data_IF_091790377708
#
_entry.id   IF_091790377708
#
_cell.length_a   1.000
_cell.length_b   1.000
_cell.length_c   1.000
_cell.angle_alpha   90.00
_cell.angle_beta   90.00
_cell.angle_gamma   90.00
#
_symmetry.space_group_name_H-M   'P 1'
#
loop_
_entity.id
_entity.type
_entity.pdbx_description
1 polymer ?
#
# COMPACT_ATOMS: atom_id res chain seq x y z
N UNK A 1 26.51 -14.95 5.72
CA UNK A 1 28.10 -13.93 6.26
C UNK A 1 28.89 -14.49 6.30
N UNK A 2 28.63 -15.63 6.88
CA UNK A 2 29.97 -16.40 7.11
C UNK A 2 30.93 -16.71 5.81
N UNK A 3 30.03 -17.46 4.44
CA UNK A 3 30.59 -17.44 3.37
C UNK A 3 30.66 -16.81 2.60
N UNK A 4 30.33 -15.06 2.72
CA UNK A 4 31.41 -14.34 2.27
C UNK A 4 32.19 -13.66 2.56
N UNK A 5 32.47 -13.76 4.38
CA UNK A 5 33.73 -13.31 4.98
C UNK A 5 35.03 -14.76 4.83
N UNK A 6 34.43 -15.90 4.21
CA UNK A 6 35.48 -16.83 4.12
C UNK A 6 35.75 -16.79 2.66
N UNK A 7 35.02 -16.17 1.28
CA UNK A 7 35.45 -15.41 0.51
C UNK A 7 36.22 -14.81 0.46
N UNK A 8 36.11 -13.70 1.23
CA UNK A 8 36.97 -12.40 1.48
C UNK A 8 38.25 -12.74 2.23
N UNK A 9 38.69 -13.70 2.50
CA UNK A 9 39.41 -14.50 3.77
C UNK A 9 39.46 -13.62 4.96
N UNK A 10 38.54 -13.18 5.69
CA UNK A 10 38.25 -12.19 6.24
C UNK A 10 37.57 -12.67 7.87
N UNK A 11 37.34 -13.86 7.74
CA UNK A 11 37.00 -15.26 8.38
C UNK A 11 37.73 -15.42 9.67
N UNK A 12 38.30 -14.75 10.43
CA UNK A 12 38.86 -14.85 12.08
C UNK A 12 38.34 -15.10 13.13
N UNK A 13 39.01 -16.02 13.91
CA UNK A 13 37.82 -16.74 15.52
C UNK A 13 37.21 -15.25 16.10
N UNK A 14 37.35 -14.37 16.00
CA UNK A 14 36.82 -13.14 16.51
C UNK A 14 35.54 -12.95 15.89
N UNK A 15 35.31 -12.52 14.36
CA UNK A 15 34.59 -12.49 13.26
C UNK A 15 33.67 -13.84 13.65
N UNK A 16 34.02 -14.84 13.53
CA UNK A 16 32.98 -16.17 13.91
C UNK A 16 32.00 -16.38 15.29
N UNK A 17 33.12 -15.69 16.90
CA UNK A 17 32.31 -15.29 17.62
C UNK A 17 31.05 -14.44 17.72
N UNK A 18 31.70 -13.15 16.88
CA UNK A 18 30.59 -12.41 16.41
C UNK A 18 29.46 -12.70 15.77
N UNK A 19 29.64 -13.01 14.56
CA UNK A 19 28.48 -14.22 13.93
C UNK A 19 27.65 -15.05 15.05
N UNK A 20 28.21 -15.66 15.90
CA UNK A 20 27.57 -16.38 16.76
C UNK A 20 26.68 -15.75 18.10
N UNK A 21 26.81 -14.56 18.12
CA UNK A 21 26.56 -13.56 19.14
C UNK A 21 25.62 -12.48 18.33
N UNK A 22 24.97 -12.33 17.38
CA UNK A 22 24.48 -11.64 16.47
C UNK A 22 23.16 -10.84 17.15
N UNK A 23 22.42 -11.39 17.79
CA UNK A 23 21.31 -11.27 18.61
C UNK A 23 21.73 -9.81 19.99
N UNK A 24 22.75 -10.39 20.50
CA UNK A 24 23.45 -8.66 21.12
C UNK A 24 23.79 -7.62 20.32
N UNK A 25 24.02 -7.84 19.01
CA UNK A 25 24.44 -6.48 18.21
C UNK A 25 23.01 -6.09 18.10
N UNK A 26 21.96 -7.05 17.88
CA UNK A 26 20.96 -6.57 17.23
C UNK A 26 19.92 -5.64 18.27
N UNK A 27 20.34 -6.19 20.24
CA UNK A 27 19.69 -5.51 21.01
C UNK A 27 20.56 -4.54 21.74
N UNK A 28 21.72 -4.06 20.96
CA UNK A 28 22.74 -2.66 21.11
C UNK A 28 23.11 -2.83 22.44
N UNK A 29 23.32 -4.40 23.08
CA UNK A 29 24.66 -4.33 24.27
C UNK A 29 25.99 -5.03 23.79
N UNK A 30 26.73 -3.73 23.50
CA UNK A 30 27.85 -4.17 23.31
C UNK A 30 28.79 -4.60 24.34
N UNK A 31 28.45 -4.41 25.63
CA UNK A 31 29.51 -4.64 27.07
C UNK A 31 29.65 -5.82 26.93
N UNK A 32 28.14 -6.44 26.81
CA UNK A 32 28.21 -8.25 27.24
C UNK A 32 28.60 -8.91 25.61
N UNK A 33 29.04 -8.03 24.69
CA UNK A 33 29.22 -8.55 23.09
C UNK A 33 30.78 -8.64 23.38
N UNK A 34 31.47 -7.29 24.07
CA UNK A 34 33.07 -7.22 24.23
C UNK A 34 33.53 -8.23 25.06
N UNK A 35 32.57 -8.62 26.42
CA UNK A 35 33.39 -9.70 27.44
C UNK A 35 33.00 -10.76 26.52
N UNK A 36 32.51 -11.01 25.74
CA UNK A 36 32.26 -12.74 25.21
C UNK A 36 33.27 -12.75 24.19
N UNK A 37 33.63 -11.83 23.62
CA UNK A 37 34.59 -12.27 21.73
C UNK A 37 35.70 -11.63 22.90
N UNK A 38 35.98 -11.00 23.73
CA UNK A 38 37.39 -10.52 24.20
C UNK A 38 38.10 -9.50 23.18
N UNK A 39 37.22 -8.59 22.78
CA UNK A 39 37.73 -7.15 21.57
C UNK A 39 37.93 -6.25 22.10
N UNK A 40 38.65 -5.48 21.81
CA UNK A 40 38.79 -3.82 21.90
C UNK A 40 37.68 -3.14 21.57
N UNK A 41 37.34 -1.77 22.25
CA UNK A 41 36.23 -1.06 21.23
C UNK A 41 36.83 -0.62 20.13
N UNK A 42 37.88 -0.27 19.58
CA UNK A 42 38.11 0.01 18.38
C UNK A 42 38.40 -1.60 17.31
N UNK A 43 38.59 -2.94 17.29
CA UNK A 43 38.33 -3.81 16.71
C UNK A 43 36.95 -3.97 16.84
N UNK A 44 36.02 -4.23 17.55
CA UNK A 44 34.12 -4.14 17.55
C UNK A 44 33.90 -3.19 16.24
N UNK A 45 34.62 -2.15 16.60
CA UNK A 45 34.06 -1.08 15.81
C UNK A 45 33.91 -1.39 13.73
N UNK A 46 35.98 -1.92 13.97
CA UNK A 46 36.32 -2.31 12.39
C UNK A 46 35.48 -3.92 12.24
N UNK A 47 34.70 -4.69 12.66
CA UNK A 47 34.07 -5.75 12.88
C UNK A 47 32.92 -5.39 12.51
N UNK A 48 32.28 -4.64 13.12
CA UNK A 48 30.46 -4.25 12.80
C UNK A 48 30.25 -3.52 11.38
N UNK A 49 31.69 -2.43 11.14
CA UNK A 49 31.72 -2.32 9.89
C UNK A 49 31.53 -3.06 8.78
N UNK A 50 32.50 -4.39 9.16
CA UNK A 50 32.85 -5.02 7.90
C UNK A 50 31.71 -6.27 7.56
N UNK A 51 30.71 -6.70 8.82
CA UNK A 51 29.23 -7.32 8.72
C UNK A 51 28.77 -6.38 8.12
N UNK A 52 28.46 -4.97 8.52
CA UNK A 52 27.50 -4.05 7.71
C UNK A 52 28.11 -4.25 6.05
N UNK A 53 28.72 -3.87 5.67
CA UNK A 53 29.90 -4.23 4.37
C UNK A 53 28.64 -4.90 3.35
N UNK A 54 28.78 -6.42 4.19
CA UNK A 54 28.29 -7.10 3.63
C UNK A 54 26.79 -7.21 3.12
N UNK A 55 26.59 -8.10 1.78
CA UNK A 55 25.01 -8.25 1.49
C UNK A 55 24.71 -9.55 2.49
N UNK A 56 23.54 -8.68 3.42
CA UNK A 56 22.78 -10.13 3.95
C UNK A 56 21.91 -10.99 3.22
N UNK A 57 21.90 -10.41 2.13
CA UNK A 57 20.73 -11.20 1.14
C UNK A 57 21.64 -11.39 -0.42
N UNK A 58 22.72 -12.19 -0.27
CA UNK A 58 23.27 -12.61 -1.85
C UNK A 58 22.67 -13.17 -2.69
N UNK A 59 21.52 -14.06 -2.62
CA UNK A 59 20.78 -15.05 -3.70
C UNK A 59 19.54 -14.01 -4.36
N UNK A 60 19.46 -12.66 -3.58
CA UNK A 60 18.62 -11.61 -4.82
C UNK A 60 18.70 -11.27 -5.89
N UNK A 61 20.17 -11.16 -6.12
CA UNK A 61 21.03 -11.23 -7.34
C UNK A 61 20.34 -11.92 -8.39
N UNK A 62 19.93 -13.54 -8.13
CA UNK A 62 19.70 -14.04 -8.63
C UNK A 62 18.35 -14.48 -8.96
N UNK A 63 17.65 -13.66 -8.13
CA UNK A 63 16.57 -13.55 -8.64
C UNK A 63 15.42 -12.83 -9.21
N UNK A 64 15.23 -13.81 -10.24
CA UNK A 64 15.11 -13.99 -11.58
C UNK A 64 13.51 -13.27 -11.42
N UNK A 65 12.45 -13.03 -10.73
CA UNK A 65 10.98 -12.87 -10.40
C UNK A 65 11.18 -11.49 -11.04
N UNK A 66 10.32 -11.48 -12.22
CA UNK A 66 9.99 -9.84 -12.84
C UNK A 66 8.85 -9.45 -11.64
N UNK A 67 9.51 -8.61 -11.11
CA UNK A 67 8.32 -7.61 -10.17
C UNK A 67 6.97 -7.37 -11.52
N UNK A 68 5.63 -8.27 -11.51
CA UNK A 68 4.51 -7.98 -11.90
C UNK A 68 4.26 -6.47 -11.42
N UNK A 69 4.36 -5.41 -12.16
CA UNK A 69 3.67 -4.17 -12.20
C UNK A 69 2.27 -4.19 -12.24
N UNK A 70 1.87 -3.64 -11.40
CA UNK A 70 0.30 -3.51 -11.33
C UNK A 70 -0.48 -2.69 -12.00
N UNK A 71 -1.20 -3.10 -13.12
CA UNK A 71 -1.94 -2.66 -14.36
C UNK A 71 -3.10 -1.67 -13.63
N UNK A 72 -3.07 -0.55 -13.96
CA UNK A 72 -4.49 0.28 -13.52
C UNK A 72 -5.22 -0.39 -14.31
N UNK A 73 -6.38 -0.63 -13.76
CA UNK A 73 -7.72 -0.35 -14.33
C UNK A 73 -8.64 1.15 -14.96
N UNK A 74 -7.96 1.71 -14.18
CA UNK A 74 -8.36 3.05 -14.49
C UNK A 74 -8.08 4.32 -13.97
N UNK A 75 -7.41 5.40 -14.86
CA UNK A 75 -6.70 6.31 -15.00
C UNK A 75 -7.35 7.42 -14.52
N UNK A 76 -6.82 8.29 -13.67
CA UNK A 76 -7.39 9.68 -13.01
C UNK A 76 -7.02 10.81 -13.60
N UNK A 77 -6.78 11.56 -14.35
CA UNK A 77 -5.85 12.93 -14.81
C UNK A 77 -6.75 14.04 -14.55
N UNK A 78 -6.02 15.33 -14.37
CA UNK A 78 -6.46 16.55 -13.97
C UNK A 78 -6.67 16.80 -15.71
N UNK A 79 -8.45 17.58 -15.58
CA UNK A 79 -8.98 17.95 -16.62
C UNK A 79 -8.66 19.32 -17.41
N UNK A 80 -9.08 20.22 -18.51
CA UNK A 80 -8.30 21.32 -18.75
C UNK A 80 -9.45 22.28 -18.12
N UNK A 81 -10.92 21.40 -17.22
CA UNK A 81 -11.84 22.75 -16.92
C UNK A 81 -11.66 22.58 -15.39
N UNK A 82 -10.19 21.97 -14.81
CA UNK A 82 -10.24 21.95 -13.54
C UNK A 82 -10.66 20.98 -12.71
N UNK A 83 -11.53 20.00 -13.90
CA UNK A 83 -11.92 18.98 -12.94
C UNK A 83 -11.19 17.79 -13.26
N UNK A 84 -11.62 16.09 -12.78
CA UNK A 84 -10.82 15.38 -12.89
C UNK A 84 -11.57 14.44 -14.35
N UNK A 85 -10.70 14.31 -15.38
CA UNK A 85 -10.62 13.10 -16.64
C UNK A 85 -10.73 11.76 -16.08
N UNK A 86 -11.83 10.89 -15.99
CA UNK A 86 -11.73 9.31 -15.62
C UNK A 86 -11.02 8.58 -17.54
N UNK A 87 -10.77 7.34 -17.59
CA UNK A 87 -10.16 6.83 -18.62
C UNK A 87 -10.51 6.03 -17.84
N UNK A 88 -10.90 4.25 -18.24
CA UNK A 88 -10.62 3.32 -18.39
C UNK A 88 -9.35 2.58 -19.37
N UNK A 89 -8.67 1.96 -18.35
CA UNK A 89 -7.65 1.67 -19.18
C UNK A 89 -8.43 0.35 -20.66
N UNK A 90 -7.99 0.61 -21.55
CA UNK A 90 -8.56 -0.48 -22.99
C UNK A 90 -7.19 -1.30 -23.00
N UNK A 91 -6.36 -1.71 -22.44
CA UNK A 91 -5.84 -2.54 -22.36
C UNK A 91 -5.59 -3.64 -21.37
N UNK A 92 -6.59 -3.60 -20.26
CA UNK A 92 -7.38 -4.60 -19.33
C UNK A 92 -8.54 -5.27 -19.83
N UNK A 93 -9.11 -3.75 -20.70
CA UNK A 93 -10.56 -4.59 -20.38
C UNK A 93 -10.51 -5.66 -21.74
N UNK A 94 -11.21 -6.84 -21.81
CA UNK A 94 -10.93 -8.00 -22.64
C UNK A 94 -12.60 -7.14 -23.52
N UNK A 95 -11.83 -7.65 -24.98
CA UNK A 95 -12.52 -7.12 -26.45
C UNK A 95 -12.97 -8.53 -26.86
N UNK A 96 -14.81 -8.67 -26.65
CA UNK A 96 -15.15 -9.38 -27.39
C UNK A 96 -16.12 -8.99 -28.24
N UNK A 97 -15.81 -9.82 -29.61
CA UNK A 97 -16.79 -9.41 -30.74
C UNK A 97 -17.88 -10.72 -30.98
N UNK A 98 -18.90 -10.79 -30.94
CA UNK A 98 -19.79 -11.63 -31.51
C UNK A 98 -19.53 -11.21 -33.31
N UNK A 99 -19.14 -13.10 -33.93
CA UNK A 99 -19.16 -13.31 -34.63
C UNK A 99 -20.44 -13.51 -35.53
N UNK A 100 -21.16 -12.05 -36.20
CA UNK A 100 -22.48 -12.47 -36.54
C UNK A 100 -22.07 -13.22 -38.42
N UNK A 101 -21.46 -13.31 -38.61
CA UNK A 101 -21.12 -13.68 -40.46
C UNK A 101 -21.09 -15.46 -40.11
N UNK A 102 -20.11 -15.49 -38.98
CA UNK A 102 -20.39 -17.40 -39.00
C UNK A 102 -21.57 -17.16 -38.37
N UNK A 103 -22.30 -17.31 -36.99
CA UNK A 103 -23.57 -17.09 -37.02
C UNK A 103 -24.38 -17.49 -38.04
N UNK A 104 -24.71 -16.40 -39.35
CA UNK A 104 -25.05 -16.38 -40.32
C UNK A 104 -25.29 -17.85 -41.22
N UNK A 105 -23.40 -18.26 -41.51
CA UNK A 105 -23.34 -18.75 -42.51
C UNK A 105 -24.09 -20.16 -41.87
N UNK A 106 -23.63 -20.72 -41.02
CA UNK A 106 -23.91 -22.29 -40.42
C UNK A 106 -26.01 -22.05 -40.20
N UNK A 107 -26.34 -20.83 -39.79
CA UNK A 107 -27.90 -20.71 -39.63
C UNK A 107 -28.60 -20.84 -41.12
N UNK A 108 -27.97 -20.55 -41.72
CA UNK A 108 -28.74 -20.98 -43.84
C UNK A 108 -28.11 -22.03 -44.17
N UNK A 109 -27.03 -23.17 -43.31
CA UNK A 109 -27.10 -24.55 -43.37
C UNK A 109 -27.57 -25.80 -42.71
N UNK A 110 -28.30 -25.16 -41.76
CA UNK A 110 -29.39 -25.65 -40.22
C UNK A 110 -30.42 -25.96 -40.82
N UNK A 111 -31.14 -27.32 -40.71
CA UNK A 111 -32.25 -27.32 -41.28
C UNK A 111 -33.19 -28.21 -40.45
N UNK A 112 -32.45 -28.70 -39.47
CA UNK A 112 -34.14 -29.34 -37.93
C UNK A 112 -34.20 -27.79 -36.94
N UNK A 113 -35.21 -28.57 -36.43
CA UNK A 113 -35.60 -27.05 -35.69
C UNK A 113 -34.63 -26.76 -34.07
N UNK A 114 -34.32 -28.20 -33.54
CA UNK A 114 -33.55 -28.55 -32.10
C UNK A 114 -32.26 -27.61 -32.21
N UNK A 115 -31.45 -27.77 -33.93
CA UNK A 115 -30.01 -27.03 -34.38
C UNK A 115 -30.21 -25.67 -34.11
N UNK A 116 -31.38 -24.82 -34.93
CA UNK A 116 -31.55 -24.04 -34.92
C UNK A 116 -32.08 -23.01 -33.79
N UNK A 117 -33.08 -24.07 -33.12
CA UNK A 117 -32.84 -23.32 -31.16
C UNK A 117 -31.37 -23.66 -30.61
N UNK A 118 -30.51 -24.28 -30.82
CA UNK A 118 -29.58 -24.16 -30.03
C UNK A 118 -28.63 -23.22 -30.83
N UNK A 119 -28.38 -22.66 -31.71
CA UNK A 119 -27.92 -21.41 -32.41
C UNK A 119 -28.31 -20.54 -32.03
N UNK A 120 -29.88 -20.00 -31.84
CA UNK A 120 -30.49 -19.08 -31.38
C UNK A 120 -29.84 -18.89 -29.70
N UNK A 121 -29.75 -19.55 -29.09
CA UNK A 121 -29.36 -19.50 -27.54
C UNK A 121 -28.05 -19.44 -27.79
N UNK A 122 -26.94 -19.77 -28.40
CA UNK A 122 -25.48 -19.52 -28.32
C UNK A 122 -25.14 -18.14 -28.79
N UNK A 123 -26.31 -17.67 -29.62
CA UNK A 123 -26.21 -16.07 -29.60
C UNK A 123 -27.07 -15.12 -28.96
N UNK A 124 -27.82 -15.63 -28.32
CA UNK A 124 -28.04 -14.85 -27.08
C UNK A 124 -26.99 -15.06 -25.95
N UNK A 125 -26.92 -15.70 -25.51
CA UNK A 125 -25.41 -15.93 -24.41
C UNK A 125 -24.14 -15.17 -25.14
N UNK A 126 -23.74 -14.73 -26.24
CA UNK A 126 -22.37 -14.05 -26.86
C UNK A 126 -22.85 -13.05 -26.79
N UNK A 127 -24.18 -12.41 -27.10
CA UNK A 127 -24.68 -11.05 -26.62
C UNK A 127 -24.84 -10.63 -24.89
N UNK A 128 -25.29 -11.59 -24.62
CA UNK A 128 -25.82 -11.32 -23.23
C UNK A 128 -24.24 -11.30 -22.71
N UNK A 129 -23.32 -12.00 -22.89
CA UNK A 129 -21.66 -12.32 -22.19
C UNK A 129 -20.59 -10.24 -22.75
N UNK A 130 -21.14 -10.05 -23.72
CA UNK A 130 -20.50 -8.65 -24.24
C UNK A 130 -21.36 -7.70 -24.08
N UNK A 131 -23.02 -7.54 -23.32
CA UNK A 131 -23.16 -6.91 -22.58
C UNK A 131 -22.70 -6.52 -21.18
N UNK A 132 -23.01 -7.61 -20.44
CA UNK A 132 -22.55 -8.00 -19.05
C UNK A 132 -21.14 -7.26 -19.11
N UNK A 133 -20.35 -7.77 -19.89
CA UNK A 133 -18.98 -6.85 -19.61
C UNK A 133 -18.94 -5.26 -19.94
N UNK A 134 -19.56 -4.72 -20.99
CA UNK A 134 -19.89 -3.33 -21.40
C UNK A 134 -20.13 -3.19 -20.12
N UNK A 135 -21.31 -3.64 -19.34
CA UNK A 135 -21.95 -3.09 -18.22
C UNK A 135 -21.03 -2.63 -17.10
N UNK A 136 -20.18 -3.83 -16.79
CA UNK A 136 -18.90 -4.31 -15.55
C UNK A 136 -17.98 -2.88 -15.81
N UNK A 137 -17.54 -2.65 -17.05
CA UNK A 137 -16.64 -1.31 -17.75
C UNK A 137 -17.17 -0.05 -17.19
N UNK A 138 -18.53 0.03 -17.49
CA UNK A 138 -19.29 1.18 -17.00
C UNK A 138 -19.68 1.44 -15.39
N UNK A 139 -19.88 0.38 -14.51
CA UNK A 139 -20.11 0.28 -13.59
C UNK A 139 -18.40 0.24 -12.62
N UNK A 140 -17.45 0.39 -13.73
CA UNK A 140 -16.25 0.32 -12.91
C UNK A 140 -15.90 1.79 -12.90
N UNK A 141 -16.06 2.39 -14.30
CA UNK A 141 -15.95 4.04 -14.29
C UNK A 141 -16.77 4.92 -13.30
N UNK A 142 -18.15 4.61 -13.26
CA UNK A 142 -19.16 5.19 -12.40
C UNK A 142 -18.77 5.07 -10.62
N UNK A 143 -17.74 3.93 -10.76
CA UNK A 143 -17.60 4.17 -8.93
C UNK A 143 -16.35 4.93 -8.66
N UNK A 144 -15.44 4.46 -9.74
CA UNK A 144 -13.99 5.35 -10.15
C UNK A 144 -14.33 6.95 -10.06
N UNK A 145 -15.37 7.86 -10.65
CA UNK A 145 -15.81 9.47 -10.85
C UNK A 145 -16.33 9.55 -9.72
N UNK A 146 -17.03 8.64 -8.62
CA UNK A 146 -17.76 8.99 -7.30
C UNK A 146 -16.42 8.88 -6.58
N UNK A 147 -15.51 8.04 -6.48
CA UNK A 147 -14.31 7.94 -5.53
C UNK A 147 -13.82 9.53 -5.93
N UNK A 148 -13.28 9.59 -6.67
CA UNK A 148 -12.32 11.10 -7.62
C UNK A 148 -12.94 12.06 -7.21
N UNK A 149 -14.51 12.57 -7.15
CA UNK A 149 -15.40 13.40 -7.03
C UNK A 149 -15.39 13.62 -5.34
N UNK A 150 -15.71 12.83 -4.33
CA UNK A 150 -15.43 12.78 -2.98
C UNK A 150 -13.97 12.55 -2.76
N UNK A 151 -13.02 12.00 -3.05
CA UNK A 151 -11.69 12.42 -2.79
C UNK A 151 -10.90 13.65 -3.08
N UNK A 152 -11.66 14.08 -4.12
CA UNK A 152 -11.22 15.64 -4.79
C UNK A 152 -9.71 16.23 -3.99
N UNK A 153 -10.03 16.36 -2.36
CA UNK A 153 -9.29 16.84 -1.60
C UNK A 153 -7.38 16.21 -1.67
N UNK A 154 -7.67 15.12 -1.29
CA UNK A 154 -6.77 13.33 -1.03
C UNK A 154 -6.25 13.57 -3.16
N UNK A 155 -6.68 14.00 -4.20
CA UNK A 155 -6.16 13.54 -5.37
C UNK A 155 -5.28 15.83 -5.70
N UNK A 156 -5.45 16.58 -4.94
CA UNK A 156 -5.13 17.81 -5.11
C UNK A 156 -3.92 17.64 -3.95
N UNK A 157 -4.18 17.36 -2.81
CA UNK A 157 -3.59 17.96 -1.26
C UNK A 157 -2.66 16.09 -0.52
N UNK A 158 -3.20 14.89 -1.40
CA UNK A 158 -2.10 13.58 -1.19
C UNK A 158 -3.37 13.46 0.30
N UNK A 159 -2.41 12.07 1.11
CA UNK A 159 -2.92 11.17 1.67
C UNK A 159 -3.69 11.99 3.28
N UNK A 160 -3.17 13.39 3.54
CA UNK A 160 -3.49 14.01 4.48
C UNK A 160 -4.70 14.50 4.57
N UNK A 161 -5.35 14.92 3.08
CA UNK A 161 -6.67 15.40 3.01
C UNK A 161 -7.30 14.22 2.63
N UNK A 162 -7.12 13.15 2.59
CA UNK A 162 -8.05 12.03 2.76
C UNK A 162 -8.99 12.13 3.40
N UNK A 163 -10.55 12.01 2.98
CA UNK A 163 -11.85 11.96 3.59
C UNK A 163 -12.12 10.68 3.92
N UNK A 164 -12.96 10.47 4.89
CA UNK A 164 -13.71 9.26 5.26
C UNK A 164 -14.69 8.84 4.43
N UNK A 165 -15.03 7.54 3.66
CA UNK A 165 -15.81 7.49 2.78
C UNK A 165 -16.03 5.92 2.85
N UNK A 166 -17.30 5.71 3.30
CA UNK A 166 -17.71 4.47 3.74
C UNK A 166 -18.29 3.61 1.85
N UNK A 167 -18.43 1.94 1.57
CA UNK A 167 -18.73 1.57 0.27
C UNK A 167 -20.39 2.06 0.29
N UNK A 168 -21.25 2.29 1.75
CA UNK A 168 -22.54 2.30 1.32
C UNK A 168 -22.58 3.81 0.58
N UNK A 169 -22.00 5.01 1.16
CA UNK A 169 -21.93 6.63 0.80
C UNK A 169 -21.95 6.34 -1.24
N UNK A 170 -20.83 5.39 -1.85
CA UNK A 170 -20.79 5.38 -3.13
C UNK A 170 -21.67 4.42 -3.64
N UNK A 171 -22.37 3.80 -2.96
CA UNK A 171 -23.45 2.92 -3.08
C UNK A 171 -24.68 3.39 -3.63
N UNK A 172 -25.39 4.21 -2.26
CA UNK A 172 -26.20 5.36 -2.51
C UNK A 172 -26.12 6.16 -3.66
N UNK A 173 -24.70 6.80 -3.62
CA UNK A 173 -24.64 8.09 -4.80
C UNK A 173 -24.71 7.65 -6.31
N UNK A 174 -24.58 6.06 -6.75
CA UNK A 174 -24.75 5.17 -8.25
C UNK A 174 -25.77 4.72 -8.08
N UNK A 175 -26.83 4.88 -7.23
CA UNK A 175 -28.10 3.94 -7.15
C UNK A 175 -27.74 2.18 -7.14
N UNK A 176 -26.57 1.59 -6.37
CA UNK A 176 -26.31 -0.09 -6.40
C UNK A 176 -26.35 -0.30 -4.98
N UNK A 177 -26.14 -1.34 -5.24
CA UNK A 177 -26.26 -1.96 -4.02
C UNK A 177 -24.95 -1.94 -3.73
N UNK A 178 -24.54 -1.79 -1.89
CA UNK A 178 -23.66 -2.11 -1.36
C UNK A 178 -22.23 -3.19 -1.81
N UNK A 179 -23.18 -4.34 -1.72
CA UNK A 179 -22.23 -5.85 -1.99
C UNK A 179 -21.25 -5.43 -3.91
N UNK A 180 -22.37 -4.87 -4.54
CA UNK A 180 -21.97 -4.29 -5.35
C UNK A 180 -20.82 -3.69 -6.18
N UNK A 181 -20.97 -2.90 -5.62
CA UNK A 181 -19.86 -1.84 -5.16
C UNK A 181 -18.23 -2.48 -4.61
N UNK A 182 -18.40 -2.98 -3.49
CA UNK A 182 -17.22 -4.13 -2.66
C UNK A 182 -17.10 -5.22 -3.32
N UNK A 183 -17.75 -5.96 -4.60
CA UNK A 183 -17.41 -6.78 -5.71
C UNK A 183 -16.16 -6.08 -6.63
N UNK A 184 -16.53 -5.21 -7.00
CA UNK A 184 -16.54 -4.58 -8.27
C UNK A 184 -15.26 -3.97 -7.86
N UNK A 185 -14.65 -3.13 -6.53
CA UNK A 185 -13.66 -2.51 -6.20
C UNK A 185 -12.54 -3.58 -5.88
N UNK A 186 -12.73 -4.67 -5.89
CA UNK A 186 -12.08 -5.56 -5.20
C UNK A 186 -10.95 -6.17 -6.12
N UNK A 187 -9.56 -5.96 -5.91
CA UNK A 187 -8.74 -6.35 -7.24
C UNK A 187 -8.80 -5.67 -8.23
N UNK A 188 -9.29 -3.77 -8.32
CA UNK A 188 -9.07 -2.95 -8.97
C UNK A 188 -7.94 -1.79 -8.28
N UNK A 189 -7.09 -1.10 -9.80
CA UNK A 189 -6.40 -0.27 -9.59
C UNK A 189 -6.87 1.29 -9.98
N UNK A 190 -6.49 2.25 -9.17
CA UNK A 190 -6.35 3.82 -9.94
C UNK A 190 -5.29 3.97 -9.91
N UNK A 191 -4.96 4.34 -11.25
CA UNK A 191 -3.63 5.54 -11.20
C UNK A 191 -4.46 6.76 -10.91
N UNK A 192 -3.52 7.75 -10.23
CA UNK A 192 -4.18 9.22 -9.45
C UNK A 192 -2.58 9.71 -9.63
N UNK A 193 -2.98 11.09 -10.04
CA UNK A 193 -1.64 12.05 -10.30
C UNK A 193 -0.34 11.61 -8.70
N UNK A 194 -1.25 10.96 -7.56
CA UNK A 194 -0.19 10.63 -6.59
C UNK A 194 -0.19 9.38 -6.60
N UNK A 195 0.18 8.44 -7.95
CA UNK A 195 0.53 7.24 -7.64
C UNK A 195 -0.51 6.16 -7.92
N UNK A 196 -0.35 4.98 -7.89
CA UNK A 196 -1.69 3.80 -8.15
C UNK A 196 -2.17 2.98 -7.05
N UNK A 197 -3.27 3.41 -6.67
CA UNK A 197 -3.99 3.12 -4.99
C UNK A 197 -5.02 1.91 -5.68
N UNK A 198 -4.98 1.13 -4.56
CA UNK A 198 -6.23 0.19 -4.78
C UNK A 198 -7.25 0.84 -4.56
N UNK A 199 -8.71 0.55 -5.20
CA UNK A 199 -10.00 1.02 -4.99
C UNK A 199 -10.06 1.33 -3.89
N UNK A 200 -9.91 -0.36 -3.19
CA UNK A 200 -10.47 -0.38 -1.54
C UNK A 200 -9.58 0.44 -0.81
N UNK A 201 -8.42 1.09 -0.89
CA UNK A 201 -7.52 2.23 -0.23
C UNK A 201 -8.53 3.22 0.21
N UNK A 202 -9.47 4.07 -0.33
CA UNK A 202 -10.28 4.87 -0.49
C UNK A 202 -11.55 4.50 0.82
N UNK A 203 -12.12 3.81 0.89
CA UNK A 203 -13.01 3.12 1.88
C UNK A 203 -12.38 3.52 3.18
N UNK A 204 -12.46 4.18 3.85
CA UNK A 204 -12.00 4.20 5.34
C UNK A 204 -12.66 4.91 6.16
N UNK A 205 -12.92 4.51 7.56
CA UNK A 205 -13.78 4.98 8.22
C UNK A 205 -13.52 6.07 8.63
N UNK A 206 -14.27 7.35 9.41
CA UNK A 206 -14.18 8.40 10.06
C UNK A 206 -13.53 8.14 12.01
N UNK A 207 -12.64 9.11 12.05
CA UNK A 207 -12.68 8.87 13.60
C UNK A 207 -13.73 9.65 14.01
N UNK A 208 -14.15 9.46 15.31
CA UNK A 208 -14.95 9.91 15.89
C UNK A 208 -14.04 11.15 16.69
N UNK A 209 -13.97 12.37 16.49
CA UNK A 209 -14.16 13.84 17.10
C UNK A 209 -15.60 14.42 17.86
N UNK A 210 -15.50 14.88 18.99
CA UNK A 210 -16.11 15.49 19.62
C UNK A 210 -17.15 16.49 18.97
N UNK A 211 -16.30 16.76 18.05
CA UNK A 211 -16.67 18.15 17.06
C UNK A 211 -18.06 17.57 16.08
N UNK A 212 -18.83 16.10 16.36
CA UNK A 212 -19.38 16.16 15.11
C UNK A 212 -19.12 15.97 13.56
N UNK A 213 -18.71 16.76 12.73
CA UNK A 213 -17.88 16.30 11.84
C UNK A 213 -16.53 16.09 11.70
N UNK A 214 -16.14 14.71 11.50
CA UNK A 214 -14.88 14.80 11.28
C UNK A 214 -14.62 14.73 10.18
N UNK A 215 -13.36 15.77 9.66
CA UNK A 215 -13.41 15.28 7.90
C UNK A 215 -12.01 14.11 7.51
N UNK A 216 -11.57 13.93 8.67
CA UNK A 216 -10.33 13.15 8.92
C UNK A 216 -10.31 11.70 8.61
N UNK A 217 -9.51 10.82 7.32
CA UNK A 217 -9.62 9.52 7.73
C UNK A 217 -8.78 9.01 8.81
N UNK A 218 -8.93 7.61 9.09
CA UNK A 218 -7.84 6.90 10.52
C UNK A 218 -6.18 6.44 9.55
N UNK A 219 -6.66 6.87 8.01
CA UNK A 219 -5.06 6.42 7.27
C UNK A 219 -4.54 7.53 7.26
N UNK A 220 -5.15 9.11 6.82
CA UNK A 220 -4.94 10.34 7.18
C UNK A 220 -4.13 10.36 8.18
N UNK A 221 -4.67 10.31 9.55
CA UNK A 221 -3.98 10.20 11.01
C UNK A 221 -2.94 9.25 10.89
N UNK A 222 -2.97 8.24 10.97
CA UNK A 222 -1.48 7.41 10.40
C UNK A 222 -0.23 8.27 9.89
N UNK A 223 -0.98 8.69 8.08
CA UNK A 223 0.02 9.64 7.86
C UNK A 223 0.75 10.46 8.46
N UNK A 224 -0.14 11.60 8.91
CA UNK A 224 0.63 13.04 9.76
C UNK A 224 1.17 12.24 11.22
N UNK A 225 0.93 10.85 11.92
CA UNK A 225 1.90 10.82 13.15
C UNK A 225 2.51 10.04 12.76
N UNK A 226 2.90 9.29 11.08
CA UNK A 226 4.46 9.15 10.64
C UNK A 226 5.14 10.09 10.03
N UNK A 227 4.57 11.12 9.84
CA UNK A 227 5.26 12.65 9.15
C UNK A 227 5.93 13.06 10.79
N UNK A 228 5.47 13.22 11.55
CA UNK A 228 5.44 13.72 12.93
C UNK A 228 6.52 13.03 13.48
N UNK A 229 6.51 11.79 13.27
CA UNK A 229 8.18 10.97 14.16
C UNK A 229 9.22 10.90 13.44
N UNK A 230 8.84 11.08 11.85
CA UNK A 230 9.80 11.45 10.99
C UNK A 230 10.56 12.56 10.69
N UNK A 231 9.55 13.33 11.10
CA UNK A 231 10.58 14.55 11.39
C UNK A 231 11.11 15.05 13.09
N UNK A 232 11.03 13.68 13.30
CA UNK A 232 11.47 14.04 15.36
C UNK A 232 13.04 14.23 15.29
N UNK A 233 13.32 15.30 16.27
CA UNK A 233 14.92 15.60 16.61
C UNK A 233 15.88 14.54 17.17
N UNK A 234 16.68 14.69 17.20
CA UNK A 234 17.62 13.02 17.96
C UNK A 234 17.35 13.54 19.59
N UNK A 235 17.27 14.91 19.63
CA UNK A 235 17.85 15.27 21.12
C UNK A 235 16.36 15.32 21.97
N UNK A 236 15.25 15.71 21.10
CA UNK A 236 13.81 15.56 21.48
C UNK A 236 12.47 14.82 20.40
N UNK A 237 13.06 13.27 20.77
CA UNK A 237 11.81 12.67 21.03
C UNK A 237 10.64 12.70 20.99
N UNK A 238 9.37 12.72 20.49
CA UNK A 238 8.13 12.53 20.88
C UNK A 238 7.46 11.77 21.46
N UNK A 239 7.03 11.69 22.58
CA UNK A 239 5.83 11.05 23.06
C UNK A 239 4.81 11.03 22.81
N UNK A 240 3.79 9.55 22.20
CA UNK A 240 2.50 9.87 22.07
C UNK A 240 1.85 10.77 22.63
N UNK A 241 1.82 10.88 24.15
CA UNK A 241 1.40 12.00 24.49
C UNK A 241 1.45 13.70 23.80
N UNK A 242 2.59 13.72 23.16
CA UNK A 242 3.22 15.24 22.55
C UNK A 242 2.58 15.08 20.85
N UNK A 243 2.29 13.82 20.33
CA UNK A 243 2.34 13.58 19.31
C UNK A 243 0.29 14.19 19.16
N UNK A 244 -0.21 13.40 20.21
CA UNK A 244 -1.83 13.62 20.32
C UNK A 244 -2.19 15.39 20.70
N UNK A 245 -1.06 15.80 21.63
CA UNK A 245 -1.09 17.40 21.40
C UNK A 245 -0.89 18.18 19.52
N UNK A 246 0.21 18.02 19.32
CA UNK A 246 0.41 18.41 18.07
C UNK A 246 -0.65 17.95 16.93
N UNK A 247 -1.31 16.89 16.97
CA UNK A 247 -2.41 16.80 16.10
C UNK A 247 -3.65 17.26 16.38
N UNK A 248 -3.67 18.05 17.61
CA UNK A 248 -5.11 18.48 17.94
C UNK A 248 -4.36 19.73 17.61
N UNK A 249 -3.48 20.30 17.77
CA UNK A 249 -3.36 22.32 17.54
C UNK A 249 -3.47 22.52 16.45
N UNK A 250 -2.73 21.45 15.57
CA UNK A 250 -1.76 21.72 14.12
C UNK A 250 -3.21 21.61 12.80
N UNK A 251 -3.36 20.18 13.21
CA UNK A 251 -4.94 19.62 12.37
C UNK A 251 -6.01 19.84 13.00
N UNK A 252 -6.11 19.90 14.02
CA UNK A 252 -7.80 20.17 15.03
C UNK A 252 -8.15 18.66 15.29
N UNK A 253 -7.29 18.17 15.36
CA UNK A 253 -7.36 16.50 15.11
C UNK A 253 -7.42 15.87 17.04
N UNK A 254 -8.66 15.83 17.32
CA UNK A 254 -8.20 14.80 18.74
C UNK A 254 -8.51 13.31 18.73
N UNK A 255 -7.15 12.84 19.17
CA UNK A 255 -6.63 11.79 19.04
C UNK A 255 -6.23 11.01 20.66
N UNK A 256 -7.20 10.14 21.24
CA UNK A 256 -6.61 9.69 22.25
C UNK A 256 -5.05 8.99 22.29
N UNK A 257 -4.48 8.90 23.09
CA UNK A 257 -2.87 8.61 23.03
C UNK A 257 -2.75 7.11 23.04
N UNK A 258 -4.04 6.13 23.92
CA UNK A 258 -3.94 4.38 23.30
C UNK A 258 -4.32 4.31 21.68
N UNK A 259 -5.17 5.47 20.99
CA UNK A 259 -5.04 4.95 19.65
C UNK A 259 -3.51 5.98 18.64
N UNK A 260 -3.28 6.38 19.12
CA UNK A 260 -1.85 6.89 18.61
C UNK A 260 -1.10 5.94 18.52
N UNK A 261 -0.61 4.74 19.85
CA UNK A 261 0.04 3.98 20.50
C UNK A 261 -0.24 2.45 19.38
N UNK A 262 -1.25 2.19 18.83
CA UNK A 262 -2.00 1.31 18.08
C UNK A 262 -1.62 1.74 16.81
N UNK A 263 -1.89 2.87 16.36
CA UNK A 263 -1.35 3.46 14.91
C UNK A 263 0.03 3.94 14.78
N UNK A 264 0.53 4.01 15.65
CA UNK A 264 2.43 4.06 15.68
C UNK A 264 2.45 2.17 15.53
N UNK A 265 2.47 1.35 16.55
CA UNK A 265 2.05 -0.19 16.05
C UNK A 265 2.03 -0.85 14.73
N UNK A 266 0.88 -0.36 14.56
CA UNK A 266 0.50 -1.02 13.01
C UNK A 266 1.60 -0.16 11.66
N UNK A 267 2.11 0.56 11.89
CA UNK A 267 3.20 1.37 11.32
C UNK A 267 4.27 0.35 11.22
N UNK A 268 4.44 -0.39 12.65
CA UNK A 268 6.14 -0.72 12.83
C UNK A 268 7.06 0.67 13.38
N UNK A 269 6.66 1.80 13.73
CA UNK A 269 7.23 2.43 14.67
C UNK A 269 7.57 1.80 15.96
N UNK A 270 8.67 2.00 16.73
CA UNK A 270 8.91 1.81 17.88
C UNK A 270 8.60 2.39 18.72
N UNK A 271 8.24 2.69 20.33
CA UNK A 271 8.25 3.33 21.24
C UNK A 271 9.11 4.65 21.22
N UNK A 272 8.29 5.41 22.14
CA UNK A 272 9.49 6.82 21.72
C UNK A 272 10.90 6.38 23.09
N UNK A 273 10.76 5.20 23.96
CA UNK A 273 11.88 4.74 24.84
C UNK A 273 12.79 4.14 24.18
N UNK A 274 12.25 3.42 22.93
CA UNK A 274 13.15 2.24 22.26
C UNK A 274 13.54 3.26 20.91
N UNK A 275 13.04 4.36 20.38
CA UNK A 275 13.07 5.29 19.68
C UNK A 275 14.83 6.03 19.95
N UNK A 276 14.47 6.00 21.18
CA UNK A 276 15.84 7.68 21.78
C UNK A 276 17.05 6.39 21.91
N UNK A 277 16.79 5.25 22.61
CA UNK A 277 18.04 3.99 22.83
C UNK A 277 18.52 4.44 21.28
N UNK A 278 17.99 4.31 20.14
CA UNK A 278 18.04 3.79 18.79
C UNK A 278 18.82 4.52 18.21
N UNK A 279 18.34 6.05 18.16
CA UNK A 279 18.95 7.57 17.32
C UNK A 279 20.08 7.72 18.62
N UNK A 280 20.19 7.28 19.78
CA UNK A 280 21.47 7.62 20.88
C UNK A 280 22.69 6.73 20.45
N UNK A 281 22.51 5.39 19.54
CA UNK A 281 23.49 4.91 19.42
C UNK A 281 24.38 4.84 17.83
N UNK A 282 22.97 5.76 16.83
CA UNK A 282 23.85 6.19 15.83
C UNK A 282 24.50 7.48 15.89
N UNK A 283 24.65 8.83 16.71
CA UNK A 283 25.56 9.64 16.66
C UNK A 283 26.87 8.85 16.88
N UNK A 284 27.82 9.50 15.47
CA UNK A 284 29.08 9.28 16.05
C UNK A 284 30.30 10.45 17.21
N UNK A 285 30.83 9.34 18.16
CA UNK A 285 30.94 9.81 19.18
C UNK A 285 30.51 9.60 20.70
N UNK A 286 30.40 8.71 21.04
CA UNK A 286 29.82 7.52 22.29
C UNK A 286 30.09 5.97 21.88
#
# INVERSE_FOLDING_TARGET
MALQLADQDRLDPMIGALLNNLDLVAKSDFITLKQKIGASDEDLGDMLEEIRALNPRPGRAFDGSSMQAVVPDVYIRPGPDGGWLLELNSEVLPRVLVNRTYYSSVSKRTRDKKEKAFLVDCLQNANWLTKSLDQRAQTILKVATEIARMQDSFLLHGVTHLKPMTLKNVADAIEMHESTVSRITTNKYIATPRGLFEMKYFFTTALNSSSGESEHSSESVRHLIKQIVDAEDVKKILSDDKIAEILSRTHQIEVARRTIAKYREGLNIPSSVVRRRQKKSKMPGF
#
